data_IF_651725137043
#
_entry.id   IF_651725137043
#
_cell.length_a   1.000
_cell.length_b   1.000
_cell.length_c   1.000
_cell.angle_alpha   90.00
_cell.angle_beta   90.00
_cell.angle_gamma   90.00
#
_symmetry.space_group_name_H-M   'P 1'
#
loop_
_entity.id
_entity.type
_entity.pdbx_description
1 polymer ?
#
# COMPACT_ATOMS: atom_id res chain seq x y z
N UNK A 1 7.40 16.87 23.02
CA UNK A 1 5.85 16.92 22.24
C UNK A 1 5.82 15.43 22.16
N UNK A 2 4.77 14.71 23.13
CA UNK A 2 4.06 13.67 23.00
C UNK A 2 4.48 13.10 21.47
N UNK A 3 4.82 11.27 21.32
CA UNK A 3 4.96 10.90 20.03
C UNK A 3 3.52 10.29 19.74
N UNK A 4 2.97 10.26 18.68
CA UNK A 4 1.75 10.00 18.34
C UNK A 4 2.15 8.79 17.79
N UNK A 5 0.99 7.89 17.71
CA UNK A 5 0.59 5.87 17.35
C UNK A 5 -0.45 5.93 17.09
N UNK A 6 -0.54 4.51 15.87
CA UNK A 6 -1.69 4.07 15.84
C UNK A 6 -1.32 2.48 15.98
N UNK A 7 -2.37 2.19 16.35
CA UNK A 7 -2.41 0.49 16.52
C UNK A 7 -3.64 -0.47 15.88
N UNK A 8 -3.03 -0.57 14.63
CA UNK A 8 -4.07 -1.97 14.22
C UNK A 8 -3.71 -3.24 14.50
N UNK A 9 -4.97 -4.08 14.16
CA UNK A 9 -4.97 -5.25 15.15
C UNK A 9 -5.44 -6.51 13.95
N UNK A 10 -4.55 -7.51 13.65
CA UNK A 10 -5.20 -8.37 12.25
C UNK A 10 -5.56 -9.27 12.78
N UNK A 11 -6.94 -10.10 12.38
CA UNK A 11 -8.57 -9.80 12.68
C UNK A 11 -8.66 -10.74 14.31
N UNK A 12 -9.74 -10.08 14.49
CA UNK A 12 -10.18 -10.39 15.72
C UNK A 12 -11.31 -11.36 15.85
N UNK A 13 -11.99 -12.24 14.92
CA UNK A 13 -13.27 -12.81 14.85
C UNK A 13 -13.35 -14.05 15.97
N UNK A 14 -11.87 -14.32 16.70
CA UNK A 14 -12.11 -15.03 17.54
C UNK A 14 -12.09 -15.15 19.04
N UNK A 15 -12.84 -15.81 19.73
CA UNK A 15 -12.82 -14.85 21.26
C UNK A 15 -11.65 -15.86 21.72
N UNK A 16 -10.80 -16.19 21.02
CA UNK A 16 -8.79 -15.93 21.53
C UNK A 16 -8.05 -14.82 20.99
N UNK A 17 -9.07 -13.75 20.70
CA UNK A 17 -8.58 -12.25 20.08
C UNK A 17 -7.35 -11.86 21.47
N UNK A 18 -5.84 -11.86 21.04
CA UNK A 18 -4.81 -12.10 22.02
C UNK A 18 -5.21 -10.48 22.61
N UNK A 19 -4.92 -10.48 24.19
CA UNK A 19 -5.41 -9.41 25.18
C UNK A 19 -4.04 -8.15 24.83
N UNK A 20 -4.54 -7.17 23.95
CA UNK A 20 -3.93 -6.60 23.58
C UNK A 20 -3.58 -5.11 24.79
N UNK A 21 -4.16 -5.38 25.97
CA UNK A 21 -4.16 -4.58 26.87
C UNK A 21 -2.41 -4.40 27.61
N UNK A 22 -1.38 -5.40 27.03
CA UNK A 22 -0.34 -5.38 27.34
C UNK A 22 0.48 -4.51 26.50
N UNK A 23 -0.52 -4.68 25.61
CA UNK A 23 0.72 -3.38 24.05
C UNK A 23 0.34 -2.03 23.93
N UNK A 24 -1.06 -1.98 24.40
CA UNK A 24 -1.07 -0.27 24.70
C UNK A 24 -0.52 -0.23 26.11
N UNK A 25 -0.86 -0.57 27.03
CA UNK A 25 -0.16 -0.59 28.64
C UNK A 25 1.52 0.25 28.38
N UNK A 26 2.10 -0.63 27.47
CA UNK A 26 3.70 -0.30 27.02
C UNK A 26 3.60 0.85 26.07
N UNK A 27 3.08 1.02 25.33
CA UNK A 27 3.07 2.35 24.49
C UNK A 27 2.57 3.81 25.10
N UNK A 28 1.60 3.63 25.82
CA UNK A 28 1.26 4.42 26.73
C UNK A 28 2.03 5.35 27.94
N UNK A 29 2.66 4.12 28.63
CA UNK A 29 3.57 4.20 29.79
C UNK A 29 4.98 4.43 29.15
N UNK A 30 4.89 4.64 27.91
CA UNK A 30 6.52 5.33 27.02
C UNK A 30 6.04 6.51 26.76
N UNK A 31 5.11 7.23 26.85
CA UNK A 31 4.99 9.05 26.13
C UNK A 31 4.26 8.49 25.13
N UNK A 32 3.34 8.03 24.31
CA UNK A 32 3.10 7.68 23.06
C UNK A 32 1.74 8.19 23.73
N UNK A 33 0.81 8.97 22.63
CA UNK A 33 -0.52 9.40 22.59
C UNK A 33 -1.02 8.07 21.52
N UNK A 34 -1.84 7.18 21.98
CA UNK A 34 -2.20 5.95 21.38
C UNK A 34 -3.75 6.14 20.47
N UNK A 35 -3.82 6.03 19.79
CA UNK A 35 -5.26 5.50 18.43
C UNK A 35 -5.04 4.54 18.36
N UNK A 36 -6.09 3.73 17.76
CA UNK A 36 -6.08 2.18 17.20
C UNK A 36 -7.71 1.76 16.84
N UNK A 37 -7.48 0.97 15.94
CA UNK A 37 -8.84 0.06 15.86
C UNK A 37 -8.16 -1.11 14.56
N UNK A 38 -9.75 -1.80 14.86
CA UNK A 38 -9.34 -3.44 14.53
C UNK A 38 -9.08 -3.31 13.22
N UNK A 39 -9.14 -4.01 12.81
CA UNK A 39 -8.50 -4.57 10.86
C UNK A 39 -10.11 -4.94 10.51
N UNK A 40 -10.64 -4.57 9.25
CA UNK A 40 -11.68 -4.89 8.93
C UNK A 40 -10.90 -5.62 8.01
N UNK A 41 -11.29 -6.74 7.32
CA UNK A 41 -11.33 -7.58 5.98
C UNK A 41 -12.53 -7.53 5.03
N UNK A 42 -12.78 -6.28 4.71
CA UNK A 42 -13.71 -6.41 3.69
C UNK A 42 -13.18 -5.39 2.06
N UNK A 43 -12.27 -6.89 1.59
CA UNK A 43 -11.90 -6.14 0.29
C UNK A 43 -13.31 -5.43 -0.55
N UNK A 44 -14.05 -6.59 -1.19
CA UNK A 44 -15.13 -5.88 -1.77
C UNK A 44 -15.64 -4.63 -1.46
N UNK A 45 -16.09 -4.20 -0.19
CA UNK A 45 -15.99 -3.00 0.68
C UNK A 45 -14.97 -2.01 0.59
N UNK A 46 -13.88 -2.10 0.19
CA UNK A 46 -12.46 -1.47 0.46
C UNK A 46 -12.44 -1.21 1.59
N UNK A 47 -12.80 -1.59 2.52
CA UNK A 47 -13.11 -0.98 4.34
C UNK A 47 -11.81 -0.38 4.58
N UNK A 48 -10.23 -1.29 4.01
CA UNK A 48 -8.81 -0.36 4.28
C UNK A 48 -8.99 0.66 3.53
N UNK A 49 -9.45 1.55 3.03
CA UNK A 49 -9.45 2.77 2.56
C UNK A 49 -9.91 3.87 3.69
N UNK A 50 -11.06 3.56 4.78
CA UNK A 50 -11.22 4.10 6.21
C UNK A 50 -10.15 4.08 6.77
N UNK A 51 -9.33 3.61 6.80
CA UNK A 51 -7.80 3.07 7.49
C UNK A 51 -6.57 4.35 6.72
N UNK A 52 -6.87 3.92 5.66
CA UNK A 52 -5.91 4.94 5.03
C UNK A 52 -6.02 6.59 5.08
N UNK A 53 -7.70 6.66 5.02
CA UNK A 53 -7.83 8.02 5.14
C UNK A 53 -7.76 8.86 6.61
N UNK A 54 -7.86 8.03 7.73
CA UNK A 54 -7.93 8.49 9.22
C UNK A 54 -6.01 8.75 9.22
N UNK A 55 -5.35 7.81 9.08
CA UNK A 55 -3.83 7.78 9.11
C UNK A 55 -2.83 8.68 7.77
N UNK A 56 -3.78 9.44 6.86
CA UNK A 56 -3.54 10.67 6.24
C UNK A 56 -4.01 12.07 6.14
N UNK A 57 -4.67 11.68 7.12
CA UNK A 57 -5.11 13.35 8.01
C UNK A 57 -3.99 14.23 8.47
N UNK A 58 -4.02 15.23 7.68
CA UNK A 58 -2.54 16.47 7.48
C UNK A 58 -2.18 17.14 8.96
N UNK A 59 -3.32 17.24 9.57
CA UNK A 59 -2.87 17.98 11.06
C UNK A 59 -2.81 17.57 11.88
N UNK A 60 -3.06 15.82 12.28
CA UNK A 60 -3.43 14.80 13.43
C UNK A 60 -2.59 13.45 13.15
N UNK A 61 -2.61 12.95 11.90
CA UNK A 61 -2.26 11.71 11.57
C UNK A 61 -1.04 11.23 12.35
N UNK A 62 -0.93 9.91 12.84
CA UNK A 62 0.03 8.99 13.78
C UNK A 62 1.50 9.24 12.89
N UNK A 63 2.18 9.56 13.93
CA UNK A 63 3.86 9.35 13.62
C UNK A 63 4.01 8.15 13.19
N UNK A 64 3.40 7.19 14.16
CA UNK A 64 3.77 5.79 13.56
C UNK A 64 2.82 4.68 13.71
N UNK A 65 2.59 3.77 12.77
CA UNK A 65 1.79 2.66 12.52
C UNK A 65 2.14 1.56 13.29
N UNK A 66 1.80 1.14 13.56
CA UNK A 66 2.04 0.08 14.30
C UNK A 66 0.87 -1.32 13.99
N UNK A 67 1.28 -2.20 13.10
CA UNK A 67 0.21 -3.53 12.68
C UNK A 67 0.77 -4.28 13.16
N UNK A 68 -0.34 -4.98 14.47
CA UNK A 68 0.03 -6.14 15.28
C UNK A 68 -0.95 -7.34 14.72
N UNK A 69 -0.27 -8.78 14.74
CA UNK A 69 -1.00 -9.54 14.73
C UNK A 69 -0.36 -10.69 14.44
N UNK A 70 -1.18 -12.29 14.24
CA UNK A 70 -0.48 -13.66 14.44
C UNK A 70 0.02 -13.57 13.36
N UNK A 71 0.87 -14.81 13.13
CA UNK A 71 1.71 -15.55 11.78
C UNK A 71 0.32 -15.63 10.74
N UNK A 72 -0.48 -15.93 11.14
CA UNK A 72 -1.53 -16.91 10.21
C UNK A 72 -2.12 -15.32 9.37
N UNK A 73 -1.92 -14.22 10.49
CA UNK A 73 -3.03 -13.09 9.78
C UNK A 73 -1.82 -12.36 8.99
N UNK A 74 -0.79 -12.77 9.04
CA UNK A 74 0.71 -11.89 7.95
C UNK A 74 0.91 -12.66 6.74
N UNK A 75 0.46 -14.28 6.97
CA UNK A 75 0.48 -14.94 5.80
C UNK A 75 -1.26 -15.20 5.01
N UNK A 76 -2.14 -14.41 5.49
CA UNK A 76 -3.54 -14.28 4.95
C UNK A 76 -2.94 -13.18 3.39
N UNK A 77 -3.73 -13.52 2.20
CA UNK A 77 -3.50 -12.32 0.88
C UNK A 77 -4.29 -11.62 1.11
N UNK A 78 -5.61 -11.95 1.45
CA UNK A 78 -6.55 -10.74 1.63
C UNK A 78 -6.56 -9.79 2.71
N UNK A 79 -5.61 -9.77 3.38
CA UNK A 79 -4.82 -8.64 4.36
C UNK A 79 -3.57 -8.24 4.38
N UNK A 80 -2.91 -8.83 3.66
CA UNK A 80 -1.49 -8.64 2.87
C UNK A 80 -1.85 -7.68 1.88
N UNK A 81 -3.14 -7.88 1.02
CA UNK A 81 -3.29 -6.89 0.04
C UNK A 81 -4.14 -5.89 0.13
N UNK A 82 -4.97 -5.41 1.36
CA UNK A 82 -5.23 -4.69 1.86
C UNK A 82 -4.39 -3.40 2.24
N UNK A 83 -3.46 -3.95 3.27
CA UNK A 83 -2.87 -3.18 4.02
C UNK A 83 -1.94 -2.64 3.13
N UNK A 84 -1.37 -3.21 1.62
CA UNK A 84 -0.72 -2.39 0.90
C UNK A 84 -1.35 -1.52 0.08
N UNK A 85 -2.47 -1.70 -0.33
CA UNK A 85 -3.66 -0.26 -0.56
C UNK A 85 -3.89 0.73 0.54
N UNK A 86 -3.81 0.37 1.59
CA UNK A 86 -3.86 1.35 2.67
C UNK A 86 -2.55 2.07 2.76
N UNK A 87 -0.82 1.49 2.20
CA UNK A 87 -0.06 1.71 2.34
C UNK A 87 0.43 2.93 1.17
N UNK A 88 0.12 2.45 -0.08
CA UNK A 88 -0.15 3.29 -1.24
C UNK A 88 -0.51 4.28 -1.14
N UNK A 89 -2.04 4.38 -0.56
CA UNK A 89 -2.39 5.62 -0.03
C UNK A 89 -2.20 6.76 0.64
N UNK A 90 -1.45 5.49 1.50
CA UNK A 90 -0.94 6.86 3.13
C UNK A 90 0.20 7.59 2.09
N UNK A 91 0.92 7.00 1.14
CA UNK A 91 2.12 7.32 0.75
C UNK A 91 2.13 8.29 0.04
N UNK A 92 1.11 8.36 -0.64
CA UNK A 92 0.60 9.22 -1.79
C UNK A 92 -0.52 10.46 -1.58
N UNK A 93 -1.05 10.38 -0.30
CA UNK A 93 -0.97 11.62 0.22
C UNK A 93 -0.33 12.15 1.33
N UNK A 94 0.80 11.96 1.80
CA UNK A 94 1.28 12.30 2.91
C UNK A 94 2.63 12.52 2.41
N UNK A 95 3.60 13.65 2.45
CA UNK A 95 4.66 13.66 2.21
C UNK A 95 5.55 13.31 3.55
N UNK A 96 5.20 12.65 4.44
CA UNK A 96 5.69 11.85 5.50
C UNK A 96 5.43 10.68 6.22
N UNK A 97 4.57 10.00 5.36
CA UNK A 97 3.79 8.98 5.34
C UNK A 97 4.44 8.52 7.23
N UNK A 98 4.20 7.35 7.93
CA UNK A 98 4.29 7.07 9.55
C UNK A 98 5.12 5.99 9.33
N UNK A 99 6.12 5.90 10.12
CA UNK A 99 6.82 4.85 10.19
C UNK A 99 6.28 3.62 10.46
N UNK A 100 6.16 2.45 9.74
CA UNK A 100 5.30 1.22 10.34
C UNK A 100 6.39 0.14 10.79
N UNK A 101 5.46 -0.38 11.67
CA UNK A 101 6.09 -1.49 12.67
C UNK A 101 5.16 -2.31 12.61
N UNK A 102 5.55 -3.73 12.33
CA UNK A 102 4.71 -5.21 12.17
C UNK A 102 5.33 -5.66 13.72
N UNK A 103 4.17 -6.25 14.70
CA UNK A 103 4.18 -6.63 15.40
C UNK A 103 3.71 -8.03 15.66
N UNK A 104 4.68 -9.16 15.67
CA UNK A 104 3.74 -10.89 16.13
C UNK A 104 3.61 -10.92 17.29
N UNK A 105 1.95 -11.09 17.26
CA UNK A 105 1.63 -11.73 18.94
C UNK A 105 1.60 -13.09 19.40
N UNK A 106 2.39 -14.00 17.93
CA UNK A 106 3.07 -15.16 18.27
C UNK A 106 3.97 -15.81 17.65
N UNK A 107 5.64 -15.01 17.67
CA UNK A 107 6.59 -14.90 17.14
C UNK A 107 6.52 -13.50 16.15
N UNK A 108 7.77 -13.73 15.78
CA UNK A 108 8.17 -12.59 14.76
C UNK A 108 7.61 -12.44 13.23
N UNK A 109 6.64 -11.51 12.45
CA UNK A 109 6.67 -12.25 11.13
C UNK A 109 7.52 -12.21 9.94
N UNK A 110 7.80 -12.93 8.93
CA UNK A 110 8.62 -13.33 8.48
C UNK A 110 8.94 -12.13 7.38
N UNK A 111 9.51 -10.95 7.69
CA UNK A 111 10.10 -9.72 6.79
C UNK A 111 10.38 -10.62 5.21
N UNK A 112 10.55 -11.31 4.68
CA UNK A 112 10.97 -12.14 3.31
C UNK A 112 9.69 -12.07 3.17
N UNK A 113 8.25 -12.45 3.50
CA UNK A 113 7.03 -13.04 3.12
C UNK A 113 6.67 -11.37 2.78
N UNK A 114 6.99 -10.13 2.88
CA UNK A 114 6.16 -9.56 3.17
C UNK A 114 6.45 -8.14 1.77
N UNK A 115 5.06 -7.83 1.06
CA UNK A 115 4.69 -7.04 0.29
C UNK A 115 5.86 -5.97 0.10
N UNK A 116 6.03 -5.93 -1.29
CA UNK A 116 6.81 -4.79 -1.94
C UNK A 116 6.51 -3.11 -1.26
N UNK A 117 5.43 -3.14 -1.06
CA UNK A 117 5.24 -1.68 -0.71
C UNK A 117 5.13 -1.70 1.16
N UNK A 118 5.32 -3.29 1.92
CA UNK A 118 5.80 -2.72 3.41
C UNK A 118 7.06 -2.90 3.55
N UNK A 119 8.28 -3.45 2.48
CA UNK A 119 9.67 -2.69 3.10
C UNK A 119 9.75 -1.63 2.92
N UNK A 120 10.97 -0.96 3.86
CA UNK A 120 11.71 -1.46 5.13
C UNK A 120 10.90 -2.24 6.26
N UNK A 121 9.88 -1.97 6.34
CA UNK A 121 9.01 -2.35 7.75
C UNK A 121 9.58 -3.48 8.52
N UNK A 122 9.61 -2.78 9.87
CA UNK A 122 10.10 -3.59 10.87
C UNK A 122 9.49 -4.55 11.44
N UNK A 123 9.75 -6.64 11.51
CA UNK A 123 9.11 -6.94 12.41
C UNK A 123 9.25 -7.09 13.47
N UNK A 124 8.41 -7.35 14.88
CA UNK A 124 8.87 -7.63 16.05
C UNK A 124 8.16 -8.24 16.71
N UNK A 125 9.04 -9.52 17.40
CA UNK A 125 8.45 -10.61 18.20
C UNK A 125 7.44 -9.95 19.23
N UNK A 126 6.65 -9.74 19.47
CA UNK A 126 5.57 -9.52 21.16
C UNK A 126 5.61 -10.79 21.57
N UNK A 127 6.14 -11.85 21.75
CA UNK A 127 6.11 -12.81 22.97
C UNK A 127 7.77 -12.84 23.10
N UNK A 128 8.88 -12.45 22.85
CA UNK A 128 10.09 -11.96 23.28
C UNK A 128 10.11 -11.57 24.62
N UNK A 129 11.27 -12.22 25.48
CA UNK A 129 11.74 -11.17 26.29
C UNK A 129 11.97 -9.98 26.02
N UNK A 130 11.81 -8.62 26.60
CA UNK A 130 11.87 -7.07 26.27
C UNK A 130 11.22 -6.91 25.13
N UNK A 131 10.21 -7.43 24.85
CA UNK A 131 9.56 -6.90 23.34
C UNK A 131 9.00 -5.64 23.48
N UNK A 132 8.81 -5.17 24.77
CA UNK A 132 8.08 -3.63 24.68
C UNK A 132 9.39 -2.15 24.61
N UNK A 133 10.52 -2.79 25.24
CA UNK A 133 12.06 -2.18 24.50
C UNK A 133 12.10 -2.18 23.26
N UNK A 134 12.23 -2.88 22.71
CA UNK A 134 12.50 -3.42 21.22
C UNK A 134 11.19 -2.71 19.95
N UNK A 135 9.82 -2.61 20.79
CA UNK A 135 9.22 -1.88 20.26
C UNK A 135 9.23 -0.46 20.09
N UNK A 136 9.45 0.08 21.38
CA UNK A 136 9.49 1.41 21.49
C UNK A 136 10.73 1.71 20.91
N UNK A 137 11.55 1.07 20.76
CA UNK A 137 12.96 1.87 19.29
C UNK A 137 12.94 1.22 18.33
N UNK A 138 11.89 1.07 17.61
CA UNK A 138 11.59 0.72 16.38
C UNK A 138 10.34 1.69 16.18
N UNK A 139 9.41 1.97 16.98
CA UNK A 139 8.41 3.24 16.83
C UNK A 139 9.26 4.36 16.81
N UNK A 140 10.20 4.70 17.61
CA UNK A 140 11.17 6.12 17.38
C UNK A 140 11.95 5.94 16.18
N UNK A 141 11.92 4.90 14.61
CA UNK A 141 12.13 4.94 13.82
C UNK A 141 11.65 6.26 12.78
N UNK A 142 12.66 6.43 11.77
CA UNK A 142 11.87 7.32 10.75
C UNK A 142 11.26 6.68 9.96
N UNK A 143 10.30 7.33 9.28
CA UNK A 143 9.38 6.40 8.40
C UNK A 143 10.73 6.82 7.64
N UNK A 144 11.14 5.42 6.56
CA UNK A 144 11.71 5.46 5.33
C UNK A 144 10.81 4.75 4.06
N UNK A 145 10.90 5.97 3.58
CA UNK A 145 9.84 6.29 2.44
C UNK A 145 10.81 4.79 1.64
N UNK A 146 10.12 3.85 1.01
CA UNK A 146 10.98 3.01 0.48
C UNK A 146 12.30 3.76 -0.49
N UNK A 147 12.89 2.78 -0.79
CA UNK A 147 13.85 3.81 -1.63
C UNK A 147 13.58 4.42 -2.74
N UNK A 148 13.87 5.80 -2.85
CA UNK A 148 13.57 6.42 -3.55
C UNK A 148 13.01 6.03 -5.05
N UNK A 149 11.66 5.89 -5.22
CA UNK A 149 11.09 5.67 -6.97
C UNK A 149 11.18 6.48 -7.62
N UNK A 150 11.38 5.92 -8.97
CA UNK A 150 10.93 6.87 -10.25
C UNK A 150 9.46 6.95 -10.43
N UNK A 151 8.73 6.41 -9.78
CA UNK A 151 7.58 6.57 -9.98
C UNK A 151 6.91 6.60 -8.46
N UNK A 152 5.22 7.26 -9.40
CA UNK A 152 4.09 7.97 -7.90
C UNK A 152 3.46 6.09 -7.72
N UNK A 153 3.03 5.76 -7.33
CA UNK A 153 2.05 4.82 -7.10
C UNK A 153 0.88 5.08 -6.05
N UNK A 154 -0.47 5.55 -6.41
CA UNK A 154 -1.72 6.14 -5.36
C UNK A 154 -2.55 4.77 -5.42
N UNK A 155 -3.43 4.72 -5.07
CA UNK A 155 -5.32 3.85 -4.89
C UNK A 155 -5.85 4.46 -4.31
N UNK A 156 -6.86 4.87 -5.28
CA UNK A 156 -7.65 5.59 -4.66
C UNK A 156 -9.24 4.53 -4.91
N UNK A 157 -9.92 4.06 -3.62
CA UNK A 157 -10.54 3.52 -3.97
C UNK A 157 -12.29 3.52 -2.90
N UNK A 158 -13.36 3.44 -3.83
CA UNK A 158 -14.69 3.47 -2.68
C UNK A 158 -15.38 2.84 -3.32
N UNK A 159 -16.44 2.07 -2.64
CA UNK A 159 -17.57 1.52 -2.81
C UNK A 159 -18.36 2.35 -4.07
N UNK A 160 -18.69 3.54 -4.46
CA UNK A 160 -19.26 3.96 -5.80
C UNK A 160 -18.46 4.19 -6.46
N UNK A 161 -16.85 3.87 -6.57
CA UNK A 161 -16.13 4.14 -8.18
C UNK A 161 -14.78 2.82 -8.20
N UNK A 162 -15.36 1.99 -7.51
CA UNK A 162 -14.59 1.02 -7.48
C UNK A 162 -13.42 1.02 -6.88
N UNK A 163 -12.15 0.12 -7.68
CA UNK A 163 -10.84 0.74 -6.92
C UNK A 163 -9.99 1.03 -8.43
N UNK A 164 -9.08 2.08 -8.21
CA UNK A 164 -7.99 2.59 -8.94
C UNK A 164 -6.96 2.69 -8.72
N UNK A 165 -6.27 2.31 -9.44
CA UNK A 165 -4.33 2.38 -9.14
C UNK A 165 -3.91 3.66 -9.95
N UNK A 166 -2.98 4.85 -9.93
CA UNK A 166 -2.81 5.49 -9.95
C UNK A 166 -1.18 5.48 -10.08
N UNK A 167 -0.47 5.55 -11.65
CA UNK A 167 1.06 5.38 -11.89
C UNK A 167 1.15 6.69 -12.59
N UNK A 168 2.66 6.74 -12.60
CA UNK A 168 3.36 8.33 -13.45
C UNK A 168 4.68 8.62 -12.30
N UNK A 169 5.46 9.19 -13.46
CA UNK A 169 7.00 9.65 -13.21
C UNK A 169 7.06 10.51 -11.61
N UNK A 170 7.98 10.52 -11.15
CA UNK A 170 8.10 11.17 -10.07
C UNK A 170 8.84 12.32 -10.80
N UNK A 171 9.57 12.45 -11.57
CA UNK A 171 10.56 13.19 -12.27
C UNK A 171 11.12 12.88 -13.74
N UNK A 172 11.08 13.87 -14.57
CA UNK A 172 11.05 13.67 -16.19
C UNK A 172 9.85 13.61 -16.83
N UNK A 173 9.88 12.35 -18.07
CA UNK A 173 8.73 12.15 -18.69
C UNK A 173 8.85 10.47 -19.27
N UNK A 174 7.48 10.07 -18.96
CA UNK A 174 7.62 8.60 -19.90
C UNK A 174 6.99 9.10 -21.27
N UNK A 175 7.09 9.00 -21.82
CA UNK A 175 6.73 8.99 -23.46
C UNK A 175 5.29 7.57 -23.76
N UNK A 176 3.97 7.75 -23.44
CA UNK A 176 3.20 6.84 -23.26
C UNK A 176 3.18 6.52 -21.59
N UNK A 177 2.27 5.44 -21.30
CA UNK A 177 2.40 4.58 -20.20
C UNK A 177 1.70 3.65 -20.28
N UNK A 178 2.45 2.15 -19.74
CA UNK A 178 1.57 0.63 -19.75
C UNK A 178 1.09 0.35 -18.60
N UNK A 179 -0.20 -0.31 -17.99
CA UNK A 179 -0.66 -0.63 -16.98
C UNK A 179 -0.79 -2.37 -17.05
N UNK A 180 -0.46 -3.06 -15.99
CA UNK A 180 -0.85 -4.45 -16.26
C UNK A 180 -0.66 -4.98 -14.74
N UNK A 181 -2.15 -5.71 -15.12
CA UNK A 181 -2.47 -6.52 -13.57
C UNK A 181 -2.22 -7.92 -13.76
N UNK A 182 -1.77 -8.71 -12.94
CA UNK A 182 -1.52 -10.21 -12.45
C UNK A 182 -2.83 -10.86 -12.64
N UNK A 183 -2.60 -12.03 -12.43
CA UNK A 183 -3.72 -13.33 -11.92
C UNK A 183 -4.55 -12.65 -11.21
N UNK A 184 -5.94 -12.66 -11.02
CA UNK A 184 -6.40 -12.14 -9.75
C UNK A 184 -7.59 -10.71 -9.79
N UNK A 185 -6.85 -9.97 -10.91
CA UNK A 185 -7.73 -8.91 -10.83
C UNK A 185 -8.02 -8.78 -12.81
N UNK A 186 -8.84 -7.44 -13.08
CA UNK A 186 -9.26 -7.60 -14.08
C UNK A 186 -8.77 -6.11 -14.70
N UNK A 187 -9.07 -5.72 -15.72
CA UNK A 187 -8.75 -4.21 -15.77
C UNK A 187 -10.08 -3.70 -16.59
N UNK A 188 -10.98 -2.70 -16.11
CA UNK A 188 -12.39 -2.30 -16.06
C UNK A 188 -12.25 -1.24 -17.32
N UNK A 189 -11.27 -0.52 -16.95
CA UNK A 189 -10.90 1.12 -17.55
C UNK A 189 -9.92 1.13 -17.16
N UNK A 190 -9.24 2.27 -18.12
CA UNK A 190 -7.96 2.73 -18.02
C UNK A 190 -8.11 4.27 -18.51
N UNK A 191 -6.97 5.65 -17.99
CA UNK A 191 -7.33 6.92 -18.08
C UNK A 191 -5.86 7.41 -18.30
N UNK A 192 -5.84 8.86 -18.69
CA UNK A 192 -4.91 9.59 -18.68
C UNK A 192 -5.64 10.71 -17.33
N UNK A 193 -4.51 11.31 -16.81
CA UNK A 193 -5.69 12.41 -16.35
C UNK A 193 -4.65 13.36 -15.10
N UNK A 194 -4.69 14.30 -14.14
CA UNK A 194 -4.15 14.98 -12.94
C UNK A 194 -3.98 14.26 -12.06
N UNK A 195 -2.41 13.77 -11.71
CA UNK A 195 -2.05 13.10 -10.72
C UNK A 195 -3.17 13.54 -9.74
N UNK A 196 -3.27 12.49 -8.17
CA UNK A 196 -3.98 12.53 -7.11
C UNK A 196 -5.59 12.70 -7.66
N UNK A 197 -6.12 12.90 -8.42
CA UNK A 197 -7.48 13.19 -8.81
C UNK A 197 -7.80 11.82 -10.34
N UNK A 198 -8.95 11.25 -9.39
CA UNK A 198 -9.77 10.71 -10.29
C UNK A 198 -9.91 11.13 -12.26
N UNK A 199 -9.84 10.93 -13.05
CA UNK A 199 -9.96 11.69 -14.46
C UNK A 199 -11.25 11.68 -14.83
N UNK A 200 -12.25 12.89 -14.59
CA UNK A 200 -13.66 13.11 -15.17
C UNK A 200 -13.41 13.18 -16.12
N UNK A 201 -12.68 12.77 -17.56
CA UNK A 201 -12.98 12.85 -18.55
C UNK A 201 -11.67 12.86 -19.26
N UNK A 202 -11.01 11.77 -20.12
CA UNK A 202 -9.78 11.25 -20.79
C UNK A 202 -9.95 11.32 -22.29
N UNK A 203 -8.89 11.53 -23.00
CA UNK A 203 -8.64 11.47 -24.42
C UNK A 203 -7.31 10.69 -24.35
N UNK A 204 -7.70 8.65 -24.60
CA UNK A 204 -6.27 8.38 -24.96
C UNK A 204 -5.26 8.45 -26.33
N UNK A 205 -4.06 8.67 -26.40
CA UNK A 205 -4.13 8.83 -27.72
C UNK A 205 -3.22 7.32 -27.90
N UNK A 206 -3.50 6.53 -29.31
CA UNK A 206 -3.64 5.15 -29.23
C UNK A 206 -3.43 4.35 -28.53
N UNK A 207 -5.10 3.93 -27.98
CA UNK A 207 -4.77 3.09 -26.97
C UNK A 207 -4.49 1.84 -27.71
N UNK A 208 -3.76 0.67 -27.05
CA UNK A 208 -3.97 -0.83 -27.08
C UNK A 208 -4.38 -1.23 -25.82
N UNK A 209 -5.48 -2.46 -26.48
CA UNK A 209 -5.72 -3.08 -24.93
C UNK A 209 -5.83 -4.70 -25.05
N UNK A 210 -5.75 -5.27 -24.17
CA UNK A 210 -5.72 -7.04 -24.24
C UNK A 210 -4.26 -7.19 -24.66
N UNK A 211 -3.04 -6.29 -23.95
CA UNK A 211 -1.36 -6.64 -24.21
C UNK A 211 -1.25 -7.97 -23.24
N UNK A 212 -0.61 -9.11 -23.66
CA UNK A 212 -0.46 -10.11 -22.70
C UNK A 212 1.62 -10.19 -22.62
N UNK A 213 1.74 -9.42 -21.33
CA UNK A 213 3.20 -9.52 -21.06
C UNK A 213 3.81 -10.47 -19.71
N UNK A 214 5.08 -11.21 -19.86
CA UNK A 214 5.34 -12.23 -18.73
C UNK A 214 6.88 -11.18 -18.50
N UNK A 215 6.65 -10.94 -17.02
CA UNK A 215 7.84 -9.80 -16.47
C UNK A 215 8.12 -10.11 -15.05
N UNK A 216 9.38 -11.09 -15.03
CA UNK A 216 9.71 -11.49 -13.71
C UNK A 216 9.25 -12.47 -13.31
N UNK A 217 8.94 -13.45 -14.13
CA UNK A 217 8.01 -14.90 -13.76
C UNK A 217 6.94 -14.62 -13.88
N UNK A 218 5.58 -13.84 -13.78
CA UNK A 218 4.68 -13.07 -13.78
C UNK A 218 3.92 -12.69 -14.94
N UNK A 219 2.88 -13.36 -14.99
CA UNK A 219 1.66 -12.40 -16.19
C UNK A 219 0.81 -11.91 -15.78
N UNK A 220 0.62 -11.29 -16.59
CA UNK A 220 -0.26 -9.77 -16.54
C UNK A 220 -1.36 -9.47 -17.97
N UNK A 221 -2.19 -9.12 -17.16
CA UNK A 221 -3.26 -8.27 -18.49
C UNK A 221 -3.04 -6.98 -18.47
N UNK A 222 -2.51 -6.39 -19.72
CA UNK A 222 -1.88 -4.87 -19.86
C UNK A 222 -2.58 -4.08 -20.55
N UNK A 223 -2.59 -2.87 -20.50
CA UNK A 223 -3.28 -1.78 -21.42
C UNK A 223 -1.94 -0.72 -21.92
N UNK A 224 -2.36 0.01 -22.76
CA UNK A 224 -1.26 1.03 -22.77
C UNK A 224 -1.91 2.28 -23.60
N UNK A 225 -1.19 3.30 -23.80
CA UNK A 225 -2.04 4.48 -24.49
C UNK A 225 -0.25 5.45 -25.25
N UNK A 226 -0.39 6.19 -25.55
CA UNK A 226 0.94 7.16 -25.98
C UNK A 226 0.99 8.60 -25.63
N UNK A 227 -0.04 8.58 -25.00
CA UNK A 227 -0.08 10.15 -23.91
C UNK A 227 1.10 10.33 -23.17
N UNK A 228 1.67 11.37 -22.93
CA UNK A 228 2.56 11.79 -22.38
C UNK A 228 2.23 11.62 -21.26
N UNK A 229 3.09 11.36 -19.81
CA UNK A 229 3.02 11.36 -19.30
C UNK A 229 4.13 11.96 -18.09
N UNK A 230 4.03 13.56 -16.96
CA UNK A 230 4.86 14.11 -16.68
C UNK A 230 4.97 13.78 -15.32
N UNK A 231 5.17 14.35 -14.30
CA UNK A 231 5.13 14.72 -12.96
C UNK A 231 3.72 14.75 -12.11
N UNK A 232 3.18 15.48 -12.65
CA UNK A 232 1.38 16.18 -12.75
C UNK A 232 0.58 15.19 -13.35
N UNK A 233 1.14 14.27 -14.06
CA UNK A 233 0.10 13.84 -15.11
C UNK A 233 0.24 12.13 -14.81
N UNK A 234 -0.88 11.50 -14.72
CA UNK A 234 -0.87 9.92 -14.65
C UNK A 234 -1.85 9.54 -14.94
N UNK A 235 -1.20 7.94 -15.38
CA UNK A 235 -1.76 7.13 -15.88
C UNK A 235 -3.12 6.17 -14.96
N UNK A 236 -4.27 5.90 -15.52
CA UNK A 236 -4.81 5.24 -14.26
C UNK A 236 -5.63 4.26 -14.49
N UNK A 237 -5.64 3.23 -14.01
CA UNK A 237 -6.78 2.00 -14.07
C UNK A 237 -7.80 1.86 -13.05
N UNK A 238 -8.49 1.76 -13.52
CA UNK A 238 -9.75 0.74 -12.72
C UNK A 238 -9.49 -0.68 -12.72
N UNK A 239 -9.46 -1.15 -11.89
CA UNK A 239 -9.52 -2.88 -11.44
C UNK A 239 -10.24 -3.23 -10.74
N UNK A 240 -10.82 -4.05 -11.04
CA UNK A 240 -11.68 -5.63 -10.22
C UNK A 240 -11.01 -6.48 -9.71
N UNK A 241 -11.21 -6.94 -8.63
CA UNK A 241 -10.60 -8.35 -8.25
C UNK A 241 -8.98 -8.04 -7.32
N UNK A 242 -8.10 -9.01 -6.65
CA UNK A 242 -7.41 -8.07 -6.08
C UNK A 242 -6.11 -9.07 -6.58
N UNK A 243 -5.40 -8.11 -7.73
CA UNK A 243 -4.61 -8.74 -8.35
C UNK A 243 -3.34 -8.97 -7.22
N UNK A 244 -2.39 -9.86 -7.61
CA UNK A 244 -1.25 -10.12 -6.46
C UNK A 244 -0.06 -9.64 -7.32
N UNK A 245 0.43 -9.00 -8.61
CA UNK A 245 1.54 -7.75 -8.82
C UNK A 245 0.17 -6.84 -9.75
N UNK A 246 0.95 -5.34 -9.62
CA UNK A 246 1.18 -4.59 -10.64
C UNK A 246 2.21 -4.45 -11.84
N UNK A 247 2.41 -4.17 -12.97
CA UNK A 247 3.23 -4.24 -13.94
C UNK A 247 3.12 -2.80 -14.66
N UNK A 248 4.02 -1.31 -14.68
CA UNK A 248 3.74 -0.56 -15.27
C UNK A 248 5.07 0.39 -15.54
N UNK A 249 4.61 1.25 -16.44
CA UNK A 249 6.19 2.15 -16.76
C UNK A 249 5.64 2.76 -18.10
N UNK A 250 6.84 2.93 -18.77
CA UNK A 250 6.48 3.81 -20.25
C UNK A 250 5.78 2.84 -21.48
N UNK A 251 5.04 3.16 -22.33
CA UNK A 251 4.99 2.72 -23.49
C UNK A 251 5.58 1.58 -23.49
N UNK A 252 5.34 0.06 -24.53
CA UNK A 252 6.20 -0.93 -24.65
C UNK A 252 6.73 -0.78 -25.93
N UNK A 253 6.32 -0.26 -26.89
CA UNK A 253 7.42 0.65 -27.86
C UNK A 253 8.16 1.33 -27.82
N UNK A 254 8.42 2.20 -26.84
CA UNK A 254 9.88 2.96 -26.26
C UNK A 254 11.01 2.05 -25.74
N UNK A 255 12.21 1.82 -26.50
CA UNK A 255 12.98 1.45 -26.49
C UNK A 255 14.02 1.42 -25.24
N UNK A 256 13.59 2.57 -24.44
CA UNK A 256 14.38 2.70 -23.29
C UNK A 256 13.14 2.99 -22.07
N UNK A 257 11.88 2.44 -22.54
CA UNK A 257 10.78 2.29 -21.22
C UNK A 257 11.73 1.28 -20.18
N UNK A 258 11.55 1.40 -19.19
CA UNK A 258 11.58 0.80 -17.92
C UNK A 258 10.31 0.36 -17.34
N UNK A 259 10.11 -0.91 -16.73
CA UNK A 259 8.96 -1.16 -16.56
C UNK A 259 9.05 -1.95 -14.88
N UNK A 260 8.14 -1.17 -14.03
CA UNK A 260 7.76 -1.82 -12.54
C UNK A 260 7.30 -3.00 -12.45
N UNK A 261 7.86 -3.74 -11.84
CA UNK A 261 6.52 -4.52 -10.34
C UNK A 261 6.37 -4.46 -9.33
N UNK A 262 5.30 -4.49 -8.86
CA UNK A 262 5.24 -4.13 -7.65
C UNK A 262 4.01 -5.57 -7.05
N UNK A 263 4.84 -5.64 -6.19
CA UNK A 263 3.74 -6.80 -5.36
C UNK A 263 2.77 -6.67 -4.30
N UNK A 264 1.79 -6.78 -4.17
CA UNK A 264 0.76 -6.70 -3.52
C UNK A 264 0.40 -7.36 -2.47
N UNK A 265 0.26 -8.94 -2.12
CA UNK A 265 -0.10 -9.32 -1.55
C UNK A 265 0.81 -11.14 -2.07
#
# INVERSE_FOLDING_TARGET
MAQTAWLTWLPAEDADAPPLEKYVAAMNSSGYTLGGARWVDDLDKYAWGELASRLSSDEAGPETWVVAGRAEDFASTTIRYGLSMTLAMIQSLRKTPPHVVFLGLDGAPDAASFPTLWKPGKAIDGTAERWAAKLLIQCRGKSALAAPRDFRLNVIAHSMCGQWFEVGPVEGEWKGGMFGVSEGGAIQQHGVGKANELPKKTILEYPIDDIKAEVGGHEFNAVACQNKLEPTTSYFIQAQGHPQHLMFGGHPEDEDAEAWVVTLA
#
